data_IF_291372023194
#
_entry.id   IF_291372023194
#
_cell.length_a   1.000
_cell.length_b   1.000
_cell.length_c   1.000
_cell.angle_alpha   90.00
_cell.angle_beta   90.00
_cell.angle_gamma   90.00
#
_symmetry.space_group_name_H-M   'P 1'
#
loop_
_entity.id
_entity.type
_entity.pdbx_description
1 polymer ?
#
# COMPACT_ATOMS: atom_id res chain seq x y z
N UNK A 1 12.73 -15.24 14.30
CA UNK A 1 11.58 -15.20 12.59
C UNK A 1 10.22 -14.67 13.10
N UNK A 2 9.64 -15.44 13.75
CA UNK A 2 7.89 -14.93 13.85
C UNK A 2 7.62 -13.67 14.44
N UNK A 3 8.71 -12.69 15.21
CA UNK A 3 8.03 -11.73 15.63
C UNK A 3 8.08 -10.21 14.58
N UNK A 4 8.99 -10.11 13.67
CA UNK A 4 8.84 -9.24 12.61
C UNK A 4 7.41 -9.68 12.05
N UNK A 5 7.11 -10.94 11.29
CA UNK A 5 5.83 -11.36 10.43
C UNK A 5 4.88 -10.48 11.45
N UNK A 6 4.51 -10.66 12.59
CA UNK A 6 3.59 -10.25 13.69
C UNK A 6 3.52 -9.12 13.68
N UNK A 7 4.95 -8.22 13.79
CA UNK A 7 4.74 -7.07 13.37
C UNK A 7 4.14 -6.10 11.91
N UNK A 8 4.72 -6.85 11.09
CA UNK A 8 4.24 -6.32 9.75
C UNK A 8 2.76 -6.90 9.77
N UNK A 9 2.24 -7.72 10.08
CA UNK A 9 0.79 -8.27 10.23
C UNK A 9 -0.21 -7.17 11.38
N UNK A 10 0.10 -6.73 12.55
CA UNK A 10 -0.16 -5.82 12.71
C UNK A 10 -0.28 -4.23 11.77
N UNK A 11 1.14 -3.80 11.43
CA UNK A 11 1.18 -2.80 10.21
C UNK A 11 0.43 -2.83 9.34
N UNK A 12 -0.02 -4.12 8.86
CA UNK A 12 -1.15 -4.45 7.95
C UNK A 12 -2.93 -4.41 8.43
N UNK A 13 -3.26 -4.46 9.38
CA UNK A 13 -4.31 -4.76 10.47
C UNK A 13 -4.59 -3.12 10.61
N UNK A 14 -3.46 -2.65 11.13
CA UNK A 14 -4.02 -1.29 11.88
C UNK A 14 -4.13 0.23 10.54
N UNK A 15 -3.86 -0.61 9.45
CA UNK A 15 -3.33 -0.30 8.16
C UNK A 15 -2.56 0.97 8.00
N UNK A 16 -1.29 0.97 8.75
CA UNK A 16 -0.50 2.02 9.11
C UNK A 16 0.29 2.31 7.56
N UNK A 17 0.42 1.48 6.88
CA UNK A 17 0.72 1.26 5.10
C UNK A 17 -0.22 2.62 4.52
N UNK A 18 -1.46 3.17 4.90
CA UNK A 18 -1.95 4.31 4.84
C UNK A 18 -1.48 5.71 5.58
N UNK A 19 -0.25 5.78 6.09
CA UNK A 19 0.45 6.87 6.56
C UNK A 19 1.33 7.36 5.50
N UNK A 20 1.61 8.50 4.93
CA UNK A 20 2.57 9.41 3.85
C UNK A 20 3.88 8.86 4.53
N UNK A 21 4.85 9.10 3.37
CA UNK A 21 6.25 9.00 3.41
C UNK A 21 6.90 8.07 4.86
N UNK A 22 6.03 6.71 4.73
CA UNK A 22 6.38 5.70 5.35
C UNK A 22 7.72 5.22 4.65
N UNK A 23 8.74 5.22 5.43
CA UNK A 23 10.25 4.67 5.02
C UNK A 23 10.64 3.42 5.12
N UNK A 24 11.64 2.35 4.66
CA UNK A 24 11.96 1.50 5.17
C UNK A 24 12.70 1.29 6.56
N UNK A 25 12.87 2.22 6.68
CA UNK A 25 14.16 2.68 8.09
C UNK A 25 13.50 3.09 9.11
N UNK A 26 11.99 4.00 8.58
CA UNK A 26 11.24 3.84 9.67
C UNK A 26 10.28 3.15 10.14
N UNK A 27 10.07 2.26 9.36
CA UNK A 27 9.16 0.72 9.54
C UNK A 27 10.56 -0.19 10.99
N UNK A 28 11.87 0.02 10.30
CA UNK A 28 12.94 -0.87 11.16
C UNK A 28 13.42 -0.22 12.52
N UNK A 29 13.24 0.89 12.70
CA UNK A 29 12.92 1.72 13.69
C UNK A 29 12.10 0.99 14.67
N UNK A 30 10.52 1.16 14.06
CA UNK A 30 9.25 1.06 14.75
C UNK A 30 9.44 -0.40 15.71
N UNK A 31 9.99 -1.28 14.41
CA UNK A 31 10.18 -2.43 15.23
C UNK A 31 11.41 -3.20 15.92
N UNK A 32 11.81 -2.17 16.27
CA UNK A 32 13.20 -2.26 16.79
C UNK A 32 14.23 -3.49 16.19
N UNK A 33 14.49 -3.51 14.85
CA UNK A 33 15.57 -4.19 13.80
C UNK A 33 16.02 -3.40 13.31
N UNK A 34 16.74 -3.98 11.76
CA UNK A 34 17.31 -3.53 10.71
C UNK A 34 16.64 -3.70 9.54
N UNK A 35 16.93 -2.96 8.39
CA UNK A 35 16.41 -2.77 7.58
C UNK A 35 16.29 -3.86 6.13
N UNK A 36 17.88 -4.50 6.00
CA UNK A 36 17.61 -5.93 6.01
C UNK A 36 16.80 -7.20 5.87
N UNK A 37 16.89 -7.06 7.43
CA UNK A 37 15.68 -8.07 8.05
C UNK A 37 14.52 -7.96 7.47
N UNK A 38 13.75 -7.34 7.56
CA UNK A 38 12.36 -6.81 7.12
C UNK A 38 12.15 -7.24 5.67
N UNK A 39 13.55 -6.42 4.85
CA UNK A 39 13.74 -6.63 3.36
C UNK A 39 13.57 -8.30 3.34
N UNK A 40 14.51 -8.85 3.93
CA UNK A 40 14.28 -10.21 3.55
C UNK A 40 13.02 -11.04 3.90
N UNK A 41 12.45 -10.59 4.84
CA UNK A 41 10.60 -11.34 5.11
C UNK A 41 9.96 -10.75 4.26
N UNK A 42 9.84 -9.70 4.00
CA UNK A 42 9.44 -9.19 2.57
C UNK A 42 9.39 -9.84 1.57
N UNK A 43 10.40 -9.84 1.03
CA UNK A 43 10.87 -10.68 -0.23
C UNK A 43 10.88 -12.33 -0.10
N UNK A 44 10.82 -13.38 1.16
CA UNK A 44 10.59 -14.38 1.37
C UNK A 44 9.15 -14.84 1.28
N UNK A 45 8.42 -13.69 1.86
CA UNK A 45 6.75 -13.77 2.31
C UNK A 45 6.09 -13.31 0.90
N UNK A 46 6.49 -12.43 0.51
CA UNK A 46 5.26 -11.85 -0.65
C UNK A 46 6.29 -11.42 -1.86
N UNK A 47 7.56 -12.05 -2.22
CA UNK A 47 8.15 -11.83 -3.30
C UNK A 47 8.52 -10.47 -3.95
N UNK A 48 8.60 -9.44 -3.02
CA UNK A 48 8.62 -8.11 -3.23
C UNK A 48 9.39 -7.56 -2.84
N UNK A 49 9.84 -6.16 -2.96
CA UNK A 49 10.57 -5.35 -2.83
C UNK A 49 9.77 -4.43 -1.69
N UNK A 50 10.39 -3.57 -0.52
CA UNK A 50 9.65 -2.65 -0.14
C UNK A 50 8.44 -1.80 0.08
N UNK A 51 9.09 -0.93 -1.14
CA UNK A 51 8.55 -0.33 -1.93
C UNK A 51 6.82 -0.88 -2.75
N UNK A 52 6.88 -1.94 -3.41
CA UNK A 52 6.33 -2.56 -4.01
C UNK A 52 5.38 -3.31 -2.94
N UNK A 53 5.35 -3.74 -1.86
CA UNK A 53 4.94 -4.00 -0.82
C UNK A 53 4.08 -3.54 -0.41
N UNK A 54 4.43 -1.96 -0.30
CA UNK A 54 3.51 -1.08 0.46
C UNK A 54 2.55 -0.46 -0.46
N UNK A 55 3.18 0.13 -1.85
CA UNK A 55 2.34 -0.24 -3.25
C UNK A 55 1.14 -1.06 -2.98
N UNK A 56 1.28 -2.34 -3.23
CA UNK A 56 0.35 -2.99 -3.19
C UNK A 56 -0.93 -2.95 -1.86
N UNK A 57 -0.35 -3.08 -0.98
CA UNK A 57 -1.82 -3.05 0.63
C UNK A 57 -2.66 -2.06 0.05
N UNK A 58 -1.80 -0.61 -0.69
CA UNK A 58 -2.62 0.75 -0.41
C UNK A 58 -3.61 0.62 -1.84
N UNK A 59 -3.11 -0.01 -3.25
CA UNK A 59 -3.97 -0.13 -3.97
C UNK A 59 -5.23 -1.23 -3.58
N UNK A 60 -4.41 -2.46 -3.00
CA UNK A 60 -5.30 -3.27 -2.01
C UNK A 60 -6.64 -2.99 -1.41
N UNK A 61 -6.15 -1.40 -0.66
CA UNK A 61 -7.12 -0.78 0.41
C UNK A 61 -7.74 0.26 -0.48
N UNK A 62 -7.62 1.12 -1.47
CA UNK A 62 -8.09 1.22 -2.20
C UNK A 62 -9.42 0.49 -2.74
N UNK A 63 -8.97 -0.66 -3.26
CA UNK A 63 -9.92 -1.41 -4.02
C UNK A 63 -11.15 -2.05 -2.73
N UNK A 64 -11.00 -1.93 -1.83
CA UNK A 64 -12.09 -2.33 -0.78
C UNK A 64 -12.47 -0.70 -0.01
N UNK A 65 -12.18 -0.14 -0.36
CA UNK A 65 -12.96 1.18 -0.23
C UNK A 65 -14.07 1.65 -1.21
N UNK A 66 -13.65 1.45 -2.65
CA UNK A 66 -14.49 0.91 -3.84
C UNK A 66 -15.82 0.00 -3.23
N UNK A 67 -15.74 -0.89 -2.60
CA UNK A 67 -17.04 -1.87 -2.15
C UNK A 67 -17.32 -1.19 -1.08
N UNK A 68 -17.31 0.11 -0.32
CA UNK A 68 -17.87 0.55 1.18
C UNK A 68 -19.30 0.91 0.41
N UNK A 69 -20.34 0.84 0.95
CA UNK A 69 -21.36 1.57 0.13
C UNK A 69 -21.65 3.13 0.55
N UNK A 70 -21.12 3.82 1.98
CA UNK A 70 -20.82 4.93 1.91
C UNK A 70 -19.70 6.11 1.18
N UNK A 71 -19.08 4.81 0.27
CA UNK A 71 -17.71 5.75 -0.92
C UNK A 71 -18.32 5.51 -2.30
N UNK A 72 -19.60 5.09 -2.97
CA UNK A 72 -20.05 4.99 -4.21
C UNK A 72 -20.09 6.35 -4.66
N UNK A 73 -19.98 7.60 -4.58
CA UNK A 73 -20.14 8.67 -4.97
C UNK A 73 -18.84 9.42 -4.41
N UNK A 74 -18.44 8.75 -3.95
CA UNK A 74 -16.94 9.50 -4.31
C UNK A 74 -15.99 9.05 -5.40
N UNK A 75 -15.21 10.37 -5.52
CA UNK A 75 -14.42 10.28 -7.02
C UNK A 75 -13.29 8.96 -6.58
N UNK A 76 -12.29 9.04 -8.07
CA UNK A 76 -11.13 7.52 -7.99
C UNK A 76 -9.97 8.92 -6.83
N UNK A 77 -10.23 10.31 -7.35
CA UNK A 77 -8.96 10.67 -6.44
C UNK A 77 -9.84 11.06 -5.42
N UNK A 78 -10.89 11.33 -4.27
CA UNK A 78 -10.65 11.52 -3.32
C UNK A 78 -10.76 9.99 -2.38
N UNK A 79 -10.74 9.13 -2.62
CA UNK A 79 -10.46 8.01 -2.53
C UNK A 79 -8.65 7.52 -2.79
N UNK A 80 -7.84 7.54 -3.49
CA UNK A 80 -6.79 7.41 -3.72
C UNK A 80 -6.16 8.41 -2.89
N UNK A 81 -6.58 9.69 -2.40
CA UNK A 81 -5.68 10.58 -1.07
C UNK A 81 -5.98 9.57 -0.01
N UNK A 82 -6.94 8.96 0.37
CA UNK A 82 -6.89 7.87 1.38
C UNK A 82 -6.17 6.79 1.97
N UNK A 83 -5.48 6.72 1.03
CA UNK A 83 -4.66 5.19 1.37
C UNK A 83 -2.90 5.80 1.12
N UNK A 84 -2.38 6.38 1.18
CA UNK A 84 -0.96 7.13 1.49
C UNK A 84 -0.26 7.15 0.62
N UNK A 85 -0.40 6.94 -0.32
CA UNK A 85 0.22 7.55 -1.49
C UNK A 85 0.52 8.81 -1.75
N UNK A 86 1.59 9.71 -1.84
CA UNK A 86 1.94 10.82 -1.57
C UNK A 86 1.56 11.68 -2.74
N UNK A 87 1.03 11.20 -3.76
CA UNK A 87 0.51 12.23 -4.55
C UNK A 87 -0.34 11.16 -5.73
N UNK A 88 -1.34 11.73 -6.31
CA UNK A 88 -2.05 11.08 -7.22
C UNK A 88 -1.42 10.39 -8.69
N UNK A 89 -0.10 10.89 -9.27
CA UNK A 89 0.87 10.24 -9.84
C UNK A 89 1.38 9.15 -9.44
N UNK A 90 1.68 8.96 -8.25
CA UNK A 90 2.47 7.82 -8.09
C UNK A 90 1.13 6.54 -7.79
N UNK A 91 0.01 6.77 -7.73
CA UNK A 91 -1.41 6.48 -7.22
C UNK A 91 -1.48 5.78 -8.58
N UNK A 92 -1.83 6.79 -9.66
CA UNK A 92 -2.06 6.28 -11.16
C UNK A 92 -0.69 5.33 -11.54
N UNK A 93 0.49 5.69 -11.61
CA UNK A 93 1.78 4.85 -12.03
C UNK A 93 1.60 3.58 -11.03
N UNK A 94 1.61 3.26 -9.94
CA UNK A 94 1.61 1.94 -9.40
C UNK A 94 -0.12 1.23 -10.12
N UNK A 95 -1.48 1.66 -9.66
CA UNK A 95 -1.96 1.57 -10.44
C UNK A 95 -2.43 0.66 -11.92
N UNK A 96 -1.81 1.52 -12.53
CA UNK A 96 -0.89 0.55 -13.80
C UNK A 96 0.05 -0.43 -13.82
N UNK A 97 1.11 -0.34 -13.10
CA UNK A 97 1.66 -0.96 -13.13
C UNK A 97 0.83 -2.57 -12.28
N UNK A 98 -0.13 -2.63 -11.87
CA UNK A 98 -0.47 -3.75 -11.24
C UNK A 98 -1.42 -4.02 -12.38
N UNK A 99 -2.56 -3.54 -12.75
CA UNK A 99 -3.42 -3.31 -13.51
C UNK A 99 -3.21 -4.04 -15.50
N UNK A 100 -1.92 -2.99 -15.18
CA UNK A 100 -1.74 -3.24 -16.88
C UNK A 100 -2.25 -1.98 -17.90
N UNK A 101 -3.20 -1.24 -17.29
CA UNK A 101 -4.26 -0.74 -17.56
C UNK A 101 -4.50 0.92 -16.71
N UNK A 102 -4.60 2.33 -17.48
CA UNK A 102 -4.87 3.34 -16.55
C UNK A 102 -6.09 2.87 -15.38
N UNK A 103 -5.89 3.99 -14.71
CA UNK A 103 -7.51 4.47 -13.70
C UNK A 103 -8.91 4.29 -14.81
N UNK A 104 -8.56 5.30 -15.75
CA UNK A 104 -9.56 5.61 -16.71
C UNK A 104 -9.74 4.53 -17.34
N UNK A 105 -9.24 3.57 -17.83
CA UNK A 105 -8.96 2.58 -18.82
C UNK A 105 -10.09 1.93 -18.20
N UNK A 106 -9.92 1.61 -16.68
CA UNK A 106 -10.28 0.40 -15.81
C UNK A 106 -11.59 0.52 -15.59
N UNK A 107 -11.66 2.17 -14.95
CA UNK A 107 -13.29 2.52 -14.25
C UNK A 107 -14.07 3.20 -15.09
N UNK A 108 -13.40 3.70 -16.48
CA UNK A 108 -14.02 4.62 -17.54
C UNK A 108 -14.37 6.00 -17.08
N UNK A 109 -13.31 6.67 -15.74
CA UNK A 109 -13.80 7.40 -15.58
C UNK A 109 -12.80 7.95 -14.24
N UNK A 110 -11.73 9.24 -13.83
CA UNK A 110 -11.09 9.42 -13.40
C UNK A 110 -11.21 10.55 -12.54
#
# INVERSE_FOLDING_TARGET
MLLIQKKLATFEEEKRFTYKNIKLSSLARDFGTNEKYISAIIKADKEKNFNEYLSDLRIDYFLQLLKIPENKLKSITELSEKTGFTNNEMFHKEFKKKFGVSVKQYFGKD
#
